data_IF_263747645725
#
_entry.id   IF_263747645725
#
_cell.length_a   1.000
_cell.length_b   1.000
_cell.length_c   1.000
_cell.angle_alpha   90.00
_cell.angle_beta   90.00
_cell.angle_gamma   90.00
#
_symmetry.space_group_name_H-M   'P 1'
#
loop_
_entity.id
_entity.type
_entity.pdbx_description
1 polymer ?
#
# COMPACT_ATOMS: atom_id res chain seq x y z
N UNK A 1 24.87 -39.49 37.25
CA UNK A 1 23.95 -38.49 37.35
C UNK A 1 24.04 -37.60 35.73
N UNK A 2 24.15 -37.92 34.40
CA UNK A 2 24.26 -37.58 33.51
C UNK A 2 23.34 -36.76 33.20
N UNK A 3 24.16 -35.20 33.41
CA UNK A 3 23.15 -33.87 32.85
C UNK A 3 24.58 -33.32 31.99
N UNK A 4 24.27 -33.27 30.68
CA UNK A 4 25.43 -32.92 30.24
C UNK A 4 25.23 -32.39 28.28
N UNK A 5 24.54 -33.40 27.81
CA UNK A 5 23.81 -33.25 25.98
C UNK A 5 22.79 -32.88 25.36
N UNK A 6 21.91 -31.67 26.64
CA UNK A 6 20.65 -31.33 25.57
C UNK A 6 20.98 -30.22 24.88
N UNK A 7 21.60 -29.43 25.50
CA UNK A 7 21.58 -27.65 25.29
C UNK A 7 22.30 -27.46 23.16
N UNK A 8 22.30 -28.25 23.10
CA UNK A 8 23.67 -27.75 21.58
C UNK A 8 22.81 -28.00 20.33
N UNK A 9 21.79 -28.45 20.17
CA UNK A 9 20.82 -28.90 18.43
C UNK A 9 19.91 -27.68 18.43
N UNK A 10 19.71 -26.93 18.92
CA UNK A 10 18.69 -25.64 19.04
C UNK A 10 19.62 -24.21 18.39
N UNK A 11 20.39 -24.05 18.02
CA UNK A 11 21.08 -22.79 18.32
C UNK A 11 22.09 -22.88 16.23
N UNK A 12 21.47 -23.90 15.49
CA UNK A 12 22.12 -24.01 14.35
C UNK A 12 21.17 -23.31 12.97
N UNK A 13 19.94 -23.14 13.25
CA UNK A 13 18.65 -22.61 11.96
C UNK A 13 18.97 -21.29 11.95
N UNK A 14 19.60 -20.31 12.59
CA UNK A 14 19.50 -19.41 12.77
C UNK A 14 21.02 -18.69 11.86
N UNK A 15 21.52 -19.06 10.83
CA UNK A 15 22.57 -18.49 10.02
C UNK A 15 22.46 -19.07 8.71
N UNK A 16 21.22 -19.51 7.99
CA UNK A 16 21.36 -19.43 6.76
C UNK A 16 21.42 -17.93 6.16
N UNK A 17 22.30 -17.50 5.39
CA UNK A 17 22.08 -16.16 4.53
C UNK A 17 21.23 -16.25 3.88
N UNK A 18 20.01 -15.31 3.91
CA UNK A 18 19.09 -15.03 2.52
C UNK A 18 19.87 -14.56 1.66
N UNK A 19 20.45 -15.56 1.09
CA UNK A 19 20.58 -14.74 -0.47
C UNK A 19 19.98 -14.12 -1.17
N UNK A 20 19.20 -13.04 -0.58
CA UNK A 20 18.51 -12.17 -2.11
C UNK A 20 19.31 -12.47 -3.07
N UNK A 21 19.01 -13.15 -4.00
CA UNK A 21 18.73 -13.79 -5.14
C UNK A 21 18.76 -12.46 -6.01
N UNK A 22 19.64 -11.64 -5.99
CA UNK A 22 19.44 -9.84 -7.46
C UNK A 22 18.98 -10.67 -8.38
N UNK A 23 17.71 -10.73 -8.57
CA UNK A 23 16.88 -11.35 -10.36
C UNK A 23 17.31 -9.73 -10.41
N UNK A 24 18.41 -9.57 -11.21
CA UNK A 24 18.46 -8.43 -12.38
C UNK A 24 16.69 -8.93 -13.67
N UNK A 25 15.37 -7.61 -13.10
CA UNK A 25 14.55 -7.42 -13.55
C UNK A 25 14.54 -7.58 -15.03
N UNK A 26 14.30 -8.13 -16.16
CA UNK A 26 14.31 -8.01 -17.44
C UNK A 26 13.84 -6.63 -17.64
N UNK A 27 14.92 -5.80 -18.61
CA UNK A 27 14.20 -4.15 -18.83
C UNK A 27 13.06 -4.44 -19.32
N UNK A 28 12.65 -3.09 -18.78
CA UNK A 28 11.36 -2.76 -19.24
C UNK A 28 11.00 -2.57 -20.73
N UNK A 29 9.89 -3.42 -21.35
CA UNK A 29 9.88 -3.45 -22.96
C UNK A 29 9.79 -2.37 -22.95
N UNK A 30 10.04 -1.52 -24.02
CA UNK A 30 9.03 0.04 -24.91
C UNK A 30 8.29 -0.07 -24.59
N UNK A 31 7.38 1.41 -24.08
CA UNK A 31 6.33 1.41 -23.99
C UNK A 31 5.78 2.37 -24.90
N UNK A 32 6.99 3.08 -25.87
CA UNK A 32 6.35 3.33 -27.20
C UNK A 32 5.11 2.64 -28.09
N UNK A 33 4.41 3.86 -28.54
CA UNK A 33 3.13 2.67 -29.18
C UNK A 33 2.52 1.54 -28.79
N UNK A 34 2.74 1.60 -27.38
CA UNK A 34 2.27 -0.39 -26.58
C UNK A 34 1.01 0.04 -26.33
N UNK A 35 -0.16 -1.06 -26.64
CA UNK A 35 -1.00 -1.00 -26.61
C UNK A 35 -1.39 -2.25 -25.07
N UNK A 36 -2.15 -1.49 -24.21
CA UNK A 36 -2.66 -2.39 -22.99
C UNK A 36 -4.03 -2.38 -23.20
N UNK A 37 -4.33 -3.66 -22.40
CA UNK A 37 -6.10 -3.76 -22.48
C UNK A 37 -6.73 -3.01 -21.19
N UNK A 38 -5.38 -2.59 -20.15
CA UNK A 38 -6.00 -2.19 -18.97
C UNK A 38 -4.97 -0.90 -18.67
N UNK A 39 -5.34 0.37 -18.70
CA UNK A 39 -4.05 0.97 -17.74
C UNK A 39 -5.03 1.17 -16.53
N UNK A 40 -4.11 1.38 -15.31
CA UNK A 40 -4.44 1.71 -13.96
C UNK A 40 -3.42 3.01 -13.73
N UNK A 41 -3.90 3.72 -13.09
CA UNK A 41 -3.17 4.98 -12.32
C UNK A 41 -2.98 5.20 -11.35
N UNK A 42 -2.08 5.26 -10.59
CA UNK A 42 -2.13 4.57 -9.53
C UNK A 42 -1.38 3.65 -8.74
N UNK A 43 -0.19 3.33 -7.88
CA UNK A 43 0.34 1.77 -7.19
C UNK A 43 -0.22 1.68 -6.19
N UNK A 44 -1.30 2.31 -5.41
CA UNK A 44 -1.90 2.96 -4.25
C UNK A 44 -2.57 1.26 -3.82
N UNK A 45 -3.47 1.58 -2.42
CA UNK A 45 -4.09 0.83 -1.68
C UNK A 45 -5.23 0.03 -3.03
N UNK A 46 -5.82 0.81 -3.74
CA UNK A 46 -6.81 0.07 -4.42
C UNK A 46 -6.16 -0.11 -6.31
N UNK A 47 -5.04 0.64 -6.82
CA UNK A 47 -4.81 0.14 -7.83
C UNK A 47 -3.64 -0.65 -8.59
N UNK A 48 -2.77 -0.94 -7.40
CA UNK A 48 -1.71 -1.96 -7.06
C UNK A 48 -2.32 -3.32 -7.48
N UNK A 49 -3.61 -4.04 -6.20
CA UNK A 49 -4.14 -4.94 -6.23
C UNK A 49 -4.85 -5.45 -7.76
N UNK A 50 -6.01 -4.26 -7.86
CA UNK A 50 -6.46 -4.22 -9.15
C UNK A 50 -5.64 -4.61 -10.67
N UNK A 51 -4.09 -4.22 -11.13
CA UNK A 51 -3.14 -4.27 -11.70
C UNK A 51 -2.89 -6.08 -11.38
N UNK A 52 -2.71 -6.14 -10.70
CA UNK A 52 -1.79 -7.47 -10.26
C UNK A 52 -3.28 -8.59 -10.69
N UNK A 53 -4.36 -8.27 -10.01
CA UNK A 53 -5.26 -9.41 -10.45
C UNK A 53 -5.75 -9.20 -11.82
N UNK A 54 -5.66 -7.92 -12.78
CA UNK A 54 -5.94 -7.87 -13.88
C UNK A 54 -5.14 -8.69 -14.85
N UNK A 55 -3.53 -8.20 -14.71
CA UNK A 55 -2.23 -9.51 -15.27
C UNK A 55 -2.56 -10.86 -14.50
N UNK A 56 -2.96 -11.27 -13.49
CA UNK A 56 -2.93 -13.11 -12.94
C UNK A 56 -4.26 -13.23 -14.28
N UNK A 57 -4.73 -12.50 -14.42
CA UNK A 57 -6.32 -13.00 -15.55
C UNK A 57 -5.78 -12.89 -16.97
N UNK A 58 -4.93 -12.65 -17.33
CA UNK A 58 -4.32 -12.73 -18.60
C UNK A 58 -4.24 -11.39 -19.35
N UNK A 59 -4.68 -9.97 -19.29
CA UNK A 59 -4.70 -8.93 -19.60
C UNK A 59 -3.48 -8.17 -19.60
N UNK A 60 -3.28 -7.86 -20.49
CA UNK A 60 -1.60 -7.00 -20.63
C UNK A 60 -2.33 -4.93 -19.69
N UNK A 61 -1.37 -5.19 -18.91
CA UNK A 61 -2.13 -4.01 -17.80
C UNK A 61 -0.31 -3.07 -17.64
N UNK A 62 -0.62 -1.90 -17.92
CA UNK A 62 0.16 -0.43 -17.73
C UNK A 62 -0.54 -0.12 -16.06
N UNK A 63 0.64 -0.38 -15.30
CA UNK A 63 0.65 0.44 -14.31
C UNK A 63 1.07 1.80 -14.20
N UNK A 64 0.71 3.02 -13.97
CA UNK A 64 1.50 4.37 -13.97
C UNK A 64 1.53 4.98 -12.46
N UNK A 65 2.52 5.28 -12.01
CA UNK A 65 2.58 5.78 -10.61
C UNK A 65 3.33 7.30 -10.81
N UNK A 66 3.13 8.25 -9.45
CA UNK A 66 3.60 9.22 -9.66
C UNK A 66 5.14 9.04 -9.02
N UNK A 67 5.04 8.59 -7.70
CA UNK A 67 6.40 8.44 -7.14
C UNK A 67 7.06 7.22 -7.73
N UNK A 68 8.50 7.01 -6.67
CA UNK A 68 9.60 5.85 -6.77
C UNK A 68 8.74 4.80 -6.25
N UNK A 69 10.15 3.48 -6.09
CA UNK A 69 10.00 2.20 -5.52
C UNK A 69 10.61 2.84 -4.16
N UNK A 70 10.18 2.89 -3.43
CA UNK A 70 10.30 3.48 -1.48
C UNK A 70 11.04 1.52 -0.82
N UNK A 71 11.09 0.52 -1.66
CA UNK A 71 11.57 -0.61 -0.77
C UNK A 71 12.99 -0.34 -0.29
N UNK A 72 13.96 0.82 -0.34
CA UNK A 72 15.02 1.12 0.04
C UNK A 72 14.65 2.26 1.41
N UNK A 73 13.56 2.49 1.45
CA UNK A 73 13.31 3.85 2.12
C UNK A 73 13.12 2.78 3.78
N UNK A 74 13.56 3.31 4.80
CA UNK A 74 14.00 2.60 6.19
C UNK A 74 12.37 3.44 6.60
N UNK A 75 12.01 4.39 6.47
CA UNK A 75 10.82 4.53 7.18
C UNK A 75 9.65 4.22 6.72
N UNK A 76 9.43 3.97 5.15
CA UNK A 76 8.34 2.86 4.63
C UNK A 76 8.15 1.11 5.19
N UNK A 77 9.52 0.58 5.37
CA UNK A 77 9.72 -0.51 5.66
C UNK A 77 10.10 -0.98 6.73
N UNK A 78 10.59 -0.19 7.63
CA UNK A 78 10.83 -0.44 9.23
C UNK A 78 9.73 -0.12 9.71
N UNK A 79 8.95 -1.25 11.04
CA UNK A 79 7.67 -1.09 12.05
C UNK A 79 8.72 0.27 13.37
N UNK A 80 9.85 0.50 12.87
CA UNK A 80 10.09 1.42 14.19
C UNK A 80 10.71 2.84 13.70
N UNK A 81 10.04 2.75 12.13
CA UNK A 81 10.10 4.08 11.72
C UNK A 81 9.43 4.75 10.93
N UNK A 82 8.09 3.63 10.85
CA UNK A 82 6.95 4.13 10.48
C UNK A 82 6.13 5.29 10.50
N UNK A 83 5.79 5.49 11.59
CA UNK A 83 5.36 7.30 11.73
C UNK A 83 6.24 8.69 11.39
N UNK A 84 7.89 8.33 11.07
CA UNK A 84 8.59 9.20 10.21
C UNK A 84 8.65 9.01 8.52
N UNK A 85 7.44 7.74 8.08
CA UNK A 85 6.69 7.66 6.65
C UNK A 85 5.65 9.24 6.73
N UNK A 86 5.10 9.37 7.25
CA UNK A 86 3.48 10.47 7.49
C UNK A 86 4.29 11.68 7.12
N UNK A 87 5.50 12.22 7.40
CA UNK A 87 6.12 13.41 7.43
C UNK A 87 7.63 13.45 6.53
N UNK A 88 7.79 12.14 5.73
CA UNK A 88 8.99 11.92 4.75
C UNK A 88 8.65 12.91 3.33
N UNK A 89 9.55 13.71 3.31
CA UNK A 89 9.49 14.33 1.60
C UNK A 89 9.49 14.00 0.62
N UNK A 90 10.20 12.77 0.50
CA UNK A 90 10.61 11.68 -0.33
C UNK A 90 9.02 11.23 -1.18
N UNK A 91 8.32 10.93 -0.28
CA UNK A 91 6.74 10.33 -0.88
C UNK A 91 6.05 11.61 -0.53
N UNK A 92 5.96 12.71 -0.01
CA UNK A 92 4.79 13.53 0.19
C UNK A 92 4.36 13.95 -0.74
N UNK A 93 2.96 13.65 -1.37
CA UNK A 93 2.43 14.58 -2.35
C UNK A 93 2.50 16.40 -2.02
N UNK A 94 2.06 16.91 -1.06
CA UNK A 94 2.18 18.09 -0.34
C UNK A 94 1.16 18.83 -0.63
N UNK A 95 -0.05 17.63 -0.07
CA UNK A 95 -1.55 18.61 -0.68
C UNK A 95 -2.01 19.63 0.96
N UNK A 96 -3.00 20.57 0.16
CA UNK A 96 -3.27 21.31 1.74
C UNK A 96 -4.95 21.57 1.05
N UNK A 97 -5.75 21.21 2.05
CA UNK A 97 -6.75 21.80 2.29
C UNK A 97 -7.27 23.00 1.80
N UNK A 98 -7.87 23.18 0.67
CA UNK A 98 -8.76 24.92 0.32
C UNK A 98 -9.85 25.25 0.40
N UNK A 99 -11.02 24.13 0.59
CA UNK A 99 -12.13 23.84 0.88
C UNK A 99 -13.08 23.28 2.21
N UNK A 100 -13.76 24.67 2.38
CA UNK A 100 -14.54 24.03 3.92
C UNK A 100 -15.75 24.67 3.32
N UNK A 101 -16.72 23.86 3.85
CA UNK A 101 -17.85 23.82 4.04
C UNK A 101 -18.02 25.61 4.75
N UNK A 102 -19.24 26.57 4.69
CA UNK A 102 -19.41 27.42 5.48
C UNK A 102 -18.95 27.86 6.44
N UNK A 103 -20.13 26.59 7.27
CA UNK A 103 -20.44 26.15 8.88
C UNK A 103 -19.60 25.26 9.18
N UNK A 104 -17.93 24.98 8.73
CA UNK A 104 -17.07 23.94 8.97
C UNK A 104 -16.70 24.72 10.55
N UNK A 105 -16.21 24.24 11.36
CA UNK A 105 -15.66 25.04 12.65
C UNK A 105 -13.78 25.16 12.53
N UNK A 106 -13.66 24.41 11.25
CA UNK A 106 -12.17 24.69 10.76
C UNK A 106 -11.98 25.43 10.18
N UNK A 107 -11.55 26.89 10.42
CA UNK A 107 -10.94 27.92 9.58
C UNK A 107 -10.10 27.47 8.50
N UNK A 108 -9.73 28.05 7.32
CA UNK A 108 -9.02 28.08 6.24
C UNK A 108 -7.59 28.27 6.23
N UNK A 109 -6.93 27.34 6.90
CA UNK A 109 -5.54 27.43 7.30
C UNK A 109 -4.48 26.89 6.45
N UNK A 110 -5.00 26.10 4.98
CA UNK A 110 -3.84 25.61 4.85
C UNK A 110 -3.59 24.49 5.16
N UNK A 111 -4.21 23.66 5.79
CA UNK A 111 -4.11 22.23 6.66
C UNK A 111 -3.36 21.12 5.84
N UNK A 112 -2.02 21.00 6.31
CA UNK A 112 -1.27 19.93 5.17
C UNK A 112 -1.95 18.36 5.39
N UNK A 113 -2.45 17.91 4.32
CA UNK A 113 -3.52 16.76 3.79
C UNK A 113 -2.20 15.53 3.77
N UNK A 114 -1.80 14.88 4.64
CA UNK A 114 -0.92 13.84 4.26
C UNK A 114 -1.32 13.00 3.46
N UNK A 115 -0.81 12.76 1.76
CA UNK A 115 -0.98 11.88 1.25
C UNK A 115 0.33 11.26 0.68
N UNK A 116 0.79 9.91 0.09
CA UNK A 116 1.86 9.45 -0.53
C UNK A 116 1.88 9.38 -1.95
N UNK A 117 3.08 9.39 -2.45
CA UNK A 117 3.25 9.17 -3.90
C UNK A 117 4.46 8.33 -3.63
N UNK A 118 4.50 6.68 -4.86
CA UNK A 118 5.16 5.57 -4.52
C UNK A 118 4.69 4.32 -4.68
N UNK A 119 5.30 3.31 -4.89
CA UNK A 119 4.79 1.87 -5.07
C UNK A 119 3.87 1.17 -3.71
N UNK A 120 2.92 1.53 -3.51
CA UNK A 120 1.94 1.24 -2.15
C UNK A 120 1.02 2.55 -1.97
N UNK A 121 1.52 3.77 -1.97
CA UNK A 121 1.06 4.95 -1.72
C UNK A 121 0.44 5.16 -1.03
N UNK A 122 -0.67 5.38 -0.34
CA UNK A 122 -0.76 5.55 1.66
C UNK A 122 -0.65 4.04 2.28
N UNK A 123 -0.73 2.67 1.56
CA UNK A 123 -0.34 2.03 2.45
C UNK A 123 1.16 2.38 2.69
N UNK A 124 2.19 2.74 2.75
CA UNK A 124 3.13 2.66 2.89
C UNK A 124 3.82 3.74 3.94
N UNK A 125 2.73 4.62 4.59
CA UNK A 125 3.30 5.49 5.10
C UNK A 125 1.66 5.74 6.17
N UNK A 126 0.89 4.50 6.20
CA UNK A 126 0.01 4.75 7.29
C UNK A 126 -0.04 4.22 8.48
N UNK A 127 -1.11 4.12 9.49
CA UNK A 127 -0.41 3.64 11.24
C UNK A 127 -0.48 2.06 10.85
N UNK A 128 -0.99 1.07 9.49
CA UNK A 128 -1.23 -0.04 9.79
C UNK A 128 -2.44 -0.97 10.29
N UNK A 129 -3.29 0.29 10.60
CA UNK A 129 -4.40 0.23 11.34
C UNK A 129 -5.61 -0.12 10.27
N UNK A 130 -6.30 -1.53 9.96
CA UNK A 130 -7.23 -2.10 9.75
C UNK A 130 -8.70 -2.16 10.17
N UNK A 131 -9.35 -1.69 10.29
CA UNK A 131 -11.34 -2.04 11.41
C UNK A 131 -12.00 -2.55 10.22
N UNK A 132 -11.86 -3.54 9.46
CA UNK A 132 -12.70 -4.14 8.66
C UNK A 132 -13.93 -5.01 9.76
N UNK A 133 -13.90 -5.68 10.31
CA UNK A 133 -14.38 -6.48 11.27
C UNK A 133 -15.91 -5.74 11.87
N UNK A 134 -15.47 -4.38 12.23
CA UNK A 134 -16.48 -3.51 12.88
C UNK A 134 -17.52 -3.24 12.08
N UNK A 135 -17.15 -2.82 11.08
CA UNK A 135 -17.79 -1.70 9.66
C UNK A 135 -19.07 -2.52 9.25
N UNK A 136 -19.88 -3.79 9.57
CA UNK A 136 -20.73 -4.65 8.56
C UNK A 136 -21.90 -3.31 8.78
N UNK A 137 -22.58 -2.20 9.21
CA UNK A 137 -23.84 -1.28 9.07
C UNK A 137 -23.37 -0.29 7.79
N UNK A 138 -21.90 0.29 8.02
CA UNK A 138 -21.53 0.83 6.82
C UNK A 138 -21.56 0.15 5.74
N UNK A 139 -21.19 -0.74 5.56
CA UNK A 139 -21.25 -1.31 4.34
C UNK A 139 -22.57 -2.17 3.68
N UNK A 140 -23.75 -2.18 4.81
CA UNK A 140 -24.91 -2.30 4.75
C UNK A 140 -25.57 -0.68 4.02
N UNK A 141 -25.01 0.04 4.56
CA UNK A 141 -25.20 1.15 4.53
C UNK A 141 -24.78 1.90 2.96
N UNK A 142 -23.82 1.37 2.66
CA UNK A 142 -22.82 1.58 1.42
C UNK A 142 -24.36 0.99 0.16
N UNK A 143 -24.22 -0.51 0.52
CA UNK A 143 -25.36 -1.57 -0.60
C UNK A 143 -26.50 -0.46 -0.68
N UNK A 144 -27.13 0.02 0.76
CA UNK A 144 -28.53 0.68 0.12
C UNK A 144 -28.57 1.94 -0.53
N UNK A 145 -27.59 2.75 -0.07
CA UNK A 145 -27.16 4.11 -0.89
C UNK A 145 -26.87 4.35 -2.35
N UNK A 146 -26.33 3.07 -2.84
CA UNK A 146 -25.97 2.74 -3.98
C UNK A 146 -27.32 1.98 -4.78
N UNK A 147 -28.14 1.14 -3.66
CA UNK A 147 -28.82 0.22 -4.80
C UNK A 147 -28.19 -1.05 -5.45
N UNK A 148 -27.34 -1.38 -4.76
CA UNK A 148 -26.38 -2.53 -5.30
C UNK A 148 -25.83 -3.40 -3.68
N UNK A 149 -26.43 -4.71 -4.13
CA UNK A 149 -26.51 -5.57 -2.95
C UNK A 149 -25.12 -5.83 -2.55
N UNK A 150 -24.41 -6.04 -3.95
CA UNK A 150 -22.72 -6.40 -4.12
C UNK A 150 -22.12 -5.55 -3.20
N UNK A 151 -22.12 -4.75 -2.39
CA UNK A 151 -21.27 -4.12 -1.64
C UNK A 151 -21.82 -4.17 -0.11
N UNK A 152 -22.79 -5.10 0.51
CA UNK A 152 -22.93 -5.67 1.43
C UNK A 152 -22.06 -6.67 1.77
N UNK A 153 -21.65 -6.30 3.23
CA UNK A 153 -21.10 -7.00 4.14
C UNK A 153 -20.88 -8.51 4.01
N UNK A 154 -21.97 -8.97 3.65
CA UNK A 154 -21.52 -11.01 3.11
C UNK A 154 -20.69 -11.07 1.67
N UNK A 155 -20.68 -9.66 0.79
CA UNK A 155 -20.11 -9.78 0.12
C UNK A 155 -18.63 -9.36 -0.56
N UNK A 156 -17.87 -8.65 1.29
CA UNK A 156 -16.77 -7.92 0.55
C UNK A 156 -16.05 -8.66 2.47
#
# INVERSE_FOLDING_TARGET
>A
MAMGLLTATFLALLASPIFAASSTLPSCPSTEDSIYDYIVVGAGAGGGPVAARLAENGFSVLLVETGEDESNNVNTTSLFTAFSAIDDPKIDLNYTIKEYPANFSVQRNDEWYPRSAGIGGCTIHNAGENSIAGMRQQFDAISLTFNDPTWSRDNI
#
